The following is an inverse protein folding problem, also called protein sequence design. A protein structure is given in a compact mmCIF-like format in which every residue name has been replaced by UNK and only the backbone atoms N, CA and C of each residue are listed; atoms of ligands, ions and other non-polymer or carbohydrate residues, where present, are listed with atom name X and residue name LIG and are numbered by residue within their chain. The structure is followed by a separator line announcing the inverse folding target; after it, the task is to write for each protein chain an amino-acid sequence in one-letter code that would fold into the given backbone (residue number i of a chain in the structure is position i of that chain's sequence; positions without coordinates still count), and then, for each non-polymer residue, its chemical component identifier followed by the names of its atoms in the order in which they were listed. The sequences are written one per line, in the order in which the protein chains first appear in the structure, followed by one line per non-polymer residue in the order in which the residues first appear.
data_IF_853165783128
#
_entry.id   IF_853165783128
#
_cell.length_a   1.000
_cell.length_b   1.000
_cell.length_c   1.000
_cell.angle_alpha   90.00
_cell.angle_beta   90.00
_cell.angle_gamma   90.00
#
_symmetry.space_group_name_H-M   'P 1'
#
loop_
_entity.id
_entity.type
_entity.pdbx_description
1 polymer ?
#
# COMPACT_ATOMS: atom_id res chain seq x y z
N UNK A 1 4.39 5.44 -10.85
CA UNK A 1 3.78 3.96 -10.80
C UNK A 1 2.82 3.84 -11.63
N UNK A 2 1.82 4.47 -12.26
CA UNK A 2 1.22 4.46 -13.63
C UNK A 2 2.01 3.05 -14.41
N UNK A 3 3.22 3.23 -14.96
CA UNK A 3 3.73 2.15 -16.00
C UNK A 3 4.06 1.06 -15.22
N UNK A 4 3.86 0.77 -13.48
CA UNK A 4 4.06 -0.18 -13.27
C UNK A 4 2.75 -1.20 -13.00
N UNK A 5 1.99 -0.27 -13.08
CA UNK A 5 0.26 -0.88 -12.63
C UNK A 5 -0.05 -1.60 -13.92
N UNK A 6 0.56 -0.49 -14.93
CA UNK A 6 -0.05 -1.02 -16.10
C UNK A 6 0.82 -2.49 -16.52
N UNK A 7 2.19 -2.88 -15.96
CA UNK A 7 2.51 -3.90 -16.54
C UNK A 7 2.59 -4.89 -15.69
N UNK A 8 1.80 -4.66 -14.22
CA UNK A 8 0.93 -6.10 -13.98
C UNK A 8 0.13 -6.52 -14.45
N UNK A 9 -0.93 -5.55 -14.71
CA UNK A 9 -1.75 -5.90 -15.25
C UNK A 9 -2.23 -6.53 -16.74
N UNK A 10 -0.90 -6.13 -17.65
CA UNK A 10 -0.70 -6.93 -18.66
C UNK A 10 -0.62 -8.19 -18.88
N UNK A 11 0.14 -8.49 -17.83
CA UNK A 11 1.31 -9.32 -17.38
C UNK A 11 0.00 -10.62 -17.12
N UNK A 12 -1.24 -9.99 -15.98
CA UNK A 12 -2.52 -10.77 -15.52
C UNK A 12 -3.16 -11.02 -16.37
N UNK A 13 -3.22 -10.33 -17.68
CA UNK A 13 -4.32 -10.73 -18.19
C UNK A 13 -4.05 -11.53 -19.26
N UNK A 14 -2.50 -12.18 -19.38
CA UNK A 14 -1.58 -13.28 -20.51
C UNK A 14 -1.82 -14.33 -20.10
N UNK A 15 -2.25 -14.44 -19.06
CA UNK A 15 -1.83 -15.76 -17.88
C UNK A 15 -3.21 -16.76 -18.46
N UNK A 16 -2.79 -17.92 -18.01
CA UNK A 16 -3.78 -18.88 -18.99
C UNK A 16 -4.80 -19.78 -18.35
N UNK A 17 -5.00 -18.97 -16.56
CA UNK A 17 -6.16 -19.00 -16.18
C UNK A 17 -7.50 -17.90 -16.47
N UNK A 18 -7.10 -16.42 -17.47
CA UNK A 18 -7.81 -15.41 -17.88
C UNK A 18 -7.84 -16.07 -19.65
N UNK A 19 -7.29 -16.64 -20.00
CA UNK A 19 -7.74 -17.64 -21.16
C UNK A 19 -9.03 -18.75 -21.16
N UNK A 20 -8.35 -19.44 -19.91
CA UNK A 20 -9.57 -20.25 -19.45
C UNK A 20 -10.65 -19.19 -19.00
N UNK A 21 -10.92 -18.86 -18.93
CA UNK A 21 -12.03 -18.13 -18.29
C UNK A 21 -12.40 -17.02 -19.40
N UNK A 22 -11.99 -17.01 -20.27
CA UNK A 22 -12.48 -16.48 -21.63
C UNK A 22 -13.10 -17.32 -22.82
N UNK A 23 -12.52 -18.68 -22.50
CA UNK A 23 -12.69 -19.70 -23.46
C UNK A 23 -14.39 -20.68 -23.36
N UNK A 24 -14.16 -20.27 -21.48
CA UNK A 24 -15.63 -20.49 -20.76
C UNK A 24 -17.10 -19.44 -21.32
N UNK A 25 -16.78 -18.60 -22.16
CA UNK A 25 -17.48 -17.28 -22.38
C UNK A 25 -18.03 -16.98 -21.33
N UNK A 26 -17.45 -16.51 -20.34
CA UNK A 26 -17.41 -15.09 -19.48
C UNK A 26 -17.35 -13.85 -20.03
N UNK A 27 -18.20 -12.96 -19.91
CA UNK A 27 -18.38 -11.47 -20.10
C UNK A 27 -16.97 -11.15 -19.96
N UNK A 28 -16.34 -10.28 -20.40
CA UNK A 28 -15.12 -9.42 -20.35
C UNK A 28 -15.34 -8.77 -19.50
N UNK A 29 -15.68 -7.95 -18.94
CA UNK A 29 -16.21 -7.16 -17.34
C UNK A 29 -15.74 -8.62 -16.26
N UNK A 30 -16.86 -9.35 -16.28
CA UNK A 30 -16.74 -10.48 -15.19
C UNK A 30 -15.29 -11.00 -15.33
N UNK A 31 -14.11 -11.43 -16.32
CA UNK A 31 -13.01 -11.72 -16.39
C UNK A 31 -12.01 -10.69 -15.52
N UNK A 32 -12.34 -9.26 -15.92
CA UNK A 32 -11.52 -8.05 -15.42
C UNK A 32 -11.60 -8.05 -14.06
N UNK A 33 -12.72 -7.48 -13.66
CA UNK A 33 -13.12 -7.49 -12.32
C UNK A 33 -12.73 -8.42 -11.16
N UNK A 34 -13.16 -9.72 -11.45
CA UNK A 34 -13.07 -10.91 -10.76
C UNK A 34 -11.75 -11.39 -10.81
N UNK A 35 -10.98 -11.86 -11.96
CA UNK A 35 -9.95 -12.68 -12.16
C UNK A 35 -8.52 -11.91 -12.50
N UNK A 36 -8.62 -11.10 -12.93
CA UNK A 36 -7.58 -10.28 -13.56
C UNK A 36 -7.34 -8.96 -12.06
N UNK A 37 -8.33 -8.06 -11.73
CA UNK A 37 -8.22 -6.86 -10.94
C UNK A 37 -7.54 -7.42 -9.40
N UNK A 38 -8.76 -8.52 -8.94
CA UNK A 38 -8.37 -9.43 -7.68
C UNK A 38 -6.39 -9.89 -7.63
N UNK A 39 -6.07 -10.31 -8.86
CA UNK A 39 -4.78 -10.90 -8.85
C UNK A 39 -3.71 -9.66 -8.89
N UNK A 40 -4.41 -9.05 -9.50
CA UNK A 40 -3.11 -7.55 -9.97
C UNK A 40 -3.03 -6.82 -9.03
N UNK A 41 -4.14 -6.25 -7.79
CA UNK A 41 -4.18 -5.81 -6.75
C UNK A 41 -3.02 -6.23 -5.32
N UNK A 42 -2.71 -7.39 -5.36
CA UNK A 42 -1.80 -7.85 -4.30
C UNK A 42 -0.58 -7.58 -4.31
N UNK A 43 0.23 -7.36 -5.84
CA UNK A 43 1.71 -6.67 -6.03
C UNK A 43 1.47 -5.12 -5.84
N UNK A 44 0.46 -4.84 -6.68
CA UNK A 44 -0.30 -2.87 -6.04
C UNK A 44 -0.60 -2.55 -4.77
N UNK A 45 -1.03 -3.57 -3.94
CA UNK A 45 -0.86 -2.81 -2.44
C UNK A 45 0.06 -3.14 -1.56
N UNK A 46 0.72 -4.10 -2.06
CA UNK A 46 2.14 -4.55 -1.45
C UNK A 46 2.80 -3.16 -2.00
N UNK A 47 3.03 -2.43 -2.82
CA UNK A 47 3.88 -1.52 -3.35
C UNK A 47 3.04 -0.07 -2.43
N UNK A 48 1.96 -0.16 -2.62
CA UNK A 48 1.80 0.70 -1.80
C UNK A 48 2.10 1.31 -0.28
N UNK A 49 2.19 0.00 0.41
CA UNK A 49 2.51 -0.07 1.68
C UNK A 49 3.81 0.06 1.97
N UNK A 50 4.55 -0.27 0.86
CA UNK A 50 6.13 -0.26 0.64
C UNK A 50 6.57 1.83 0.45
N UNK A 51 5.69 2.23 0.14
CA UNK A 51 5.80 3.70 -0.29
C UNK A 51 5.81 4.47 1.01
N UNK A 52 4.70 4.03 1.95
CA UNK A 52 4.80 4.70 3.57
C UNK A 52 6.08 5.25 3.84
N UNK A 53 6.66 4.15 4.51
CA UNK A 53 8.33 4.94 4.87
C UNK A 53 9.39 5.98 3.84
N UNK A 54 9.08 5.59 2.41
CA UNK A 54 9.69 6.59 1.44
C UNK A 54 8.73 7.80 1.77
N UNK A 55 7.32 7.89 2.22
CA UNK A 55 6.42 9.42 2.07
C UNK A 55 7.28 9.92 3.26
N UNK A 56 6.90 8.82 5.20
CA UNK A 56 7.49 9.98 5.94
C UNK A 56 9.36 10.41 5.63
N UNK A 57 10.15 10.02 5.01
CA UNK A 57 11.43 10.25 4.69
C UNK A 57 11.49 11.13 3.58
N UNK A 58 10.58 11.35 2.54
CA UNK A 58 10.18 12.60 1.69
C UNK A 58 9.78 13.49 2.31
N UNK A 59 8.86 13.68 3.18
CA UNK A 59 8.56 14.62 4.72
C UNK A 59 9.20 15.14 5.25
N UNK A 60 10.16 14.17 5.67
CA UNK A 60 11.29 15.04 6.53
C UNK A 60 12.64 15.72 5.56
N UNK A 61 12.78 15.96 4.96
CA UNK A 61 13.19 16.12 3.88
C UNK A 61 12.30 17.76 3.21
N UNK A 62 11.40 17.92 3.27
CA UNK A 62 10.76 18.85 2.61
C UNK A 62 10.78 19.79 4.47
N UNK A 63 10.21 19.22 5.31
CA UNK A 63 10.36 19.99 6.61
C UNK A 63 11.66 20.64 6.59
N UNK A 64 13.10 20.00 6.02
CA UNK A 64 14.47 20.06 7.00
C UNK A 64 14.69 21.45 6.12
N UNK A 65 14.20 21.32 4.34
CA UNK A 65 14.25 22.44 3.31
C UNK A 65 13.80 23.35 3.63
N UNK A 66 12.41 23.45 3.86
CA UNK A 66 11.79 24.68 4.11
C UNK A 66 11.46 25.05 5.74
N UNK A 67 12.26 25.00 6.51
CA UNK A 67 12.40 25.34 7.83
C UNK A 67 11.07 25.37 8.56
N UNK A 68 10.09 24.57 8.21
CA UNK A 68 8.52 23.96 8.65
C UNK A 68 8.76 23.42 9.62
N UNK A 69 7.70 23.37 11.03
CA UNK A 69 8.25 22.65 11.91
C UNK A 69 7.21 21.53 11.67
N UNK A 70 7.74 20.45 11.86
CA UNK A 70 7.23 19.48 11.22
C UNK A 70 7.08 17.93 12.41
N UNK A 71 6.32 16.69 12.25
CA UNK A 71 6.57 15.46 13.06
C UNK A 71 8.39 14.91 13.18
N UNK A 72 8.50 15.24 11.32
CA UNK A 72 10.08 15.06 11.49
C UNK A 72 11.14 15.50 12.36
N UNK A 73 11.01 16.61 12.00
CA UNK A 73 12.05 17.87 12.46
C UNK A 73 11.44 17.91 14.22
N UNK A 74 10.51 17.78 14.84
CA UNK A 74 10.27 17.01 16.25
C UNK A 74 11.11 16.01 17.26
N UNK A 75 10.71 14.48 16.01
CA UNK A 75 11.69 13.47 16.36
C UNK A 75 13.14 13.84 16.27
N UNK A 76 13.52 14.50 15.43
CA UNK A 76 15.03 14.66 15.33
C UNK A 76 15.74 15.56 16.49
N UNK A 77 15.14 16.91 16.72
CA UNK A 77 14.99 17.65 18.22
C UNK A 77 15.07 16.84 19.19
N UNK A 78 13.77 15.57 19.07
CA UNK A 78 13.96 14.64 20.47
C UNK A 78 15.04 14.04 20.51
N UNK A 79 15.30 13.64 19.36
CA UNK A 79 16.67 12.59 19.73
C UNK A 79 18.07 12.99 19.66
N UNK A 80 17.71 14.22 19.69
CA UNK A 80 19.62 15.20 20.09
C UNK A 80 18.98 15.39 21.53
N UNK A 81 18.11 15.99 22.07
CA UNK A 81 18.07 16.28 23.38
C UNK A 81 17.51 15.25 24.62
N UNK A 82 17.88 13.64 23.63
CA UNK A 82 17.82 12.80 24.62
C UNK A 82 17.03 12.42 25.17
N UNK A 83 15.42 12.75 24.90
CA UNK A 83 14.07 12.66 25.15
C UNK A 83 13.27 11.52 24.84
N UNK A 84 14.00 10.45 25.15
CA UNK A 84 13.30 8.81 25.19
C UNK A 84 11.64 9.00 25.07
N UNK A 85 11.20 9.46 25.71
CA UNK A 85 9.79 9.91 25.58
C UNK A 85 8.87 10.40 24.54
N UNK A 86 8.99 11.00 23.77
CA UNK A 86 9.08 12.56 22.47
C UNK A 86 9.35 11.22 21.44
N UNK A 87 10.37 10.67 21.45
CA UNK A 87 11.31 9.35 20.27
C UNK A 87 10.05 8.01 20.42
N UNK A 88 9.72 8.04 21.97
CA UNK A 88 8.76 6.62 21.64
C UNK A 88 7.57 7.11 21.23
N UNK A 89 6.99 7.87 21.77
CA UNK A 89 5.37 8.58 21.41
C UNK A 89 5.27 8.49 19.71
N UNK A 90 6.83 9.15 18.78
CA UNK A 90 5.99 8.90 17.67
C UNK A 90 6.30 7.87 16.81
N UNK A 91 7.49 7.15 17.59
CA UNK A 91 7.42 5.55 17.33
C UNK A 91 5.78 4.97 16.72
N UNK A 92 5.15 4.85 18.45
CA UNK A 92 4.09 4.23 18.23
C UNK A 92 3.10 5.30 17.71
N UNK A 93 3.06 6.45 17.19
CA UNK A 93 2.03 6.77 16.10
C UNK A 93 2.15 6.64 15.06
N UNK A 94 3.83 6.29 14.13
CA UNK A 94 3.92 5.83 12.94
C UNK A 94 3.88 4.19 13.22
N UNK A 95 3.43 3.63 14.27
CA UNK A 95 3.68 1.99 14.12
C UNK A 95 1.77 2.06 13.64
N UNK A 96 1.19 2.94 14.74
CA UNK A 96 -0.13 2.32 14.61
C UNK A 96 -0.59 2.89 13.08
N UNK A 97 -0.10 3.79 12.59
CA UNK A 97 -0.51 4.58 11.09
C UNK A 97 0.15 3.36 10.47
N UNK A 98 0.69 2.38 10.40
CA UNK A 98 1.38 1.86 9.63
C UNK A 98 0.48 0.03 10.04
N UNK A 99 0.06 0.15 10.89
CA UNK A 99 -0.80 -0.92 11.06
C UNK A 99 -2.14 -0.91 10.45
N UNK A 100 -2.34 0.90 10.74
CA UNK A 100 -3.89 1.28 10.40
C UNK A 100 -3.96 0.99 8.30
N UNK A 101 -2.70 1.49 7.52
CA UNK A 101 -2.43 0.71 6.41
C UNK A 101 -2.65 -0.34 6.14
N UNK A 102 -2.00 -1.39 6.28
CA UNK A 102 -2.18 -2.64 6.88
C UNK A 102 -3.31 -3.20 6.78
N UNK A 103 -3.99 -3.02 7.61
CA UNK A 103 -5.65 -2.78 7.67
C UNK A 103 -6.76 -3.04 6.44
N UNK A 104 -6.09 -1.59 6.16
CA UNK A 104 -6.28 -1.00 5.07
C UNK A 104 -6.83 -1.98 3.75
N UNK A 105 -5.45 -2.36 3.55
CA UNK A 105 -4.69 -3.33 2.93
C UNK A 105 -5.34 -4.51 2.88
N UNK A 106 -6.37 -5.37 3.80
CA UNK A 106 -6.82 -6.56 4.18
C UNK A 106 -7.96 -5.97 4.06
N UNK A 107 -8.93 -4.84 4.12
CA UNK A 107 -9.83 -4.83 3.91
C UNK A 107 -10.21 -4.42 2.40
N UNK A 108 -9.21 -3.97 1.92
CA UNK A 108 -9.07 -3.84 0.30
C UNK A 108 -8.93 -5.74 -0.30
N UNK A 109 -8.22 -6.16 0.24
CA UNK A 109 -8.35 -7.86 -0.68
C UNK A 109 -9.96 -8.22 0.41
N UNK A 110 -10.42 -8.34 0.94
CA UNK A 110 -11.84 -8.79 1.44
C UNK A 110 -12.73 -8.16 0.34
N UNK A 111 -12.64 -7.03 0.33
CA UNK A 111 -13.84 -6.11 -0.73
C UNK A 111 -13.72 -6.61 -2.03
N UNK A 112 -12.45 -6.55 -2.60
CA UNK A 112 -12.04 -7.35 -4.04
C UNK A 112 -12.25 -9.11 -4.32
N UNK A 113 -12.00 -9.56 -2.80
CA UNK A 113 -12.47 -10.97 -3.02
C UNK A 113 -13.54 -11.67 -1.84
N UNK A 114 -14.86 -11.69 -2.26
CA UNK A 114 -15.99 -11.88 -1.37
C UNK A 114 -15.54 -13.42 -1.24
N UNK A 115 -14.59 -14.31 -1.74
CA UNK A 115 -14.50 -15.68 -1.17
C UNK A 115 -13.33 -16.07 -0.83
N UNK A 116 -13.26 -14.74 0.04
CA UNK A 116 -12.27 -14.91 1.67
C UNK A 116 -12.96 -14.88 2.83
N UNK A 117 -14.69 -15.56 2.78
CA UNK A 117 -14.95 -15.75 3.66
C UNK A 117 -14.14 -16.99 4.47
N UNK A 118 -13.45 -16.01 6.19
CA UNK A 118 -12.86 -16.51 7.13
C UNK A 118 -14.19 -17.98 7.35
N UNK A 119 -13.22 -19.03 6.99
CA UNK A 119 -13.60 -20.27 8.13
C UNK A 119 -13.11 -20.10 9.62
#
# INVERSE_FOLDING_TARGET
NIRFDRTIFLEEITKDYIRTARSKGLPEVTVLFKHCLKNALIPILTTVVMTIPFLFMGSLLMESFFAIPGLGSFTIDAIQAQDFAIVRSMVYLGSILYIAGLILTDISYTLVDPRIRFE
#
